data_IF_958044928564
#
_entry.id   IF_958044928564
#
_cell.length_a   1.000
_cell.length_b   1.000
_cell.length_c   1.000
_cell.angle_alpha   90.00
_cell.angle_beta   90.00
_cell.angle_gamma   90.00
#
_symmetry.space_group_name_H-M   'P 1'
#
loop_
_entity.id
_entity.type
_entity.pdbx_description
1 polymer ?
#
# COMPACT_ATOMS: atom_id res chain seq x y z
N UNK A 1 -32.51 -14.14 51.96
CA UNK A 1 -32.84 -13.17 52.64
C UNK A 1 -32.41 -12.00 51.31
N UNK A 2 -33.63 -11.45 51.24
CA UNK A 2 -34.30 -9.87 49.32
C UNK A 2 -32.90 -9.07 50.64
N UNK A 3 -32.31 -8.48 49.64
CA UNK A 3 -31.76 -7.07 49.33
C UNK A 3 -32.34 -6.54 48.58
N UNK A 4 -33.41 -5.44 48.43
CA UNK A 4 -33.71 -4.30 47.46
C UNK A 4 -33.07 -3.11 47.79
N UNK A 5 -33.28 -2.59 46.87
CA UNK A 5 -32.85 -1.21 46.32
C UNK A 5 -31.81 -0.41 46.55
N UNK A 6 -31.04 0.59 45.19
CA UNK A 6 -31.73 1.71 44.51
C UNK A 6 -30.85 2.20 43.17
N UNK A 7 -31.11 2.36 42.20
CA UNK A 7 -29.94 3.58 41.44
C UNK A 7 -29.97 4.43 42.08
N UNK A 8 -28.99 5.44 41.23
CA UNK A 8 -28.61 6.87 41.20
C UNK A 8 -29.06 7.16 39.97
N UNK A 9 -29.99 8.47 40.63
CA UNK A 9 -31.07 9.20 39.73
C UNK A 9 -30.40 10.26 38.71
N UNK A 10 -30.60 10.56 37.47
CA UNK A 10 -30.08 11.52 36.55
C UNK A 10 -30.78 12.56 36.95
N UNK A 11 -29.89 13.73 36.98
CA UNK A 11 -30.49 15.73 36.76
C UNK A 11 -30.01 16.09 35.79
N UNK A 12 -31.06 16.79 34.91
CA UNK A 12 -30.51 17.53 34.06
C UNK A 12 -30.37 19.12 34.54
N UNK A 13 -29.06 19.79 33.85
CA UNK A 13 -29.34 21.33 34.09
C UNK A 13 -29.12 21.75 32.83
N UNK A 14 -29.46 22.89 32.60
CA UNK A 14 -30.24 23.50 31.36
C UNK A 14 -28.98 24.43 30.75
N UNK A 15 -29.13 24.67 29.21
CA UNK A 15 -28.83 25.41 28.94
C UNK A 15 -29.13 26.95 29.12
N UNK A 16 -28.47 28.29 29.02
CA UNK A 16 -28.82 29.60 28.94
C UNK A 16 -29.15 29.91 27.17
N UNK A 17 -30.56 30.25 27.23
CA UNK A 17 -31.43 31.29 25.98
C UNK A 17 -30.66 32.32 25.41
N UNK A 18 -30.99 32.58 24.34
CA UNK A 18 -30.46 33.85 23.35
C UNK A 18 -31.10 35.22 23.90
N UNK A 19 -29.81 36.07 23.38
CA UNK A 19 -30.85 37.55 22.49
C UNK A 19 -29.52 38.17 22.24
N UNK A 20 -29.84 38.71 20.61
CA UNK A 20 -30.50 39.23 19.76
C UNK A 20 -29.87 40.59 19.06
N UNK A 21 -29.74 40.58 17.74
CA UNK A 21 -30.61 41.53 17.27
C UNK A 21 -30.01 41.09 15.37
N UNK A 22 -30.57 40.85 14.39
CA UNK A 22 -31.14 41.35 13.60
C UNK A 22 -30.01 42.31 13.14
N UNK A 23 -29.80 42.66 11.67
CA UNK A 23 -30.69 42.54 10.15
C UNK A 23 -30.29 42.57 8.95
N UNK A 24 -31.36 42.04 8.02
CA UNK A 24 -31.60 42.34 6.36
C UNK A 24 -30.06 41.89 5.52
N UNK A 25 -31.04 40.86 4.74
CA UNK A 25 -31.57 41.27 3.35
C UNK A 25 -30.97 42.00 2.08
N UNK A 26 -30.36 41.32 1.23
CA UNK A 26 -31.09 41.49 -0.27
C UNK A 26 -30.88 40.63 -1.23
N UNK A 27 -31.81 39.67 -1.55
CA UNK A 27 -32.28 38.94 -2.97
C UNK A 27 -32.02 39.79 -4.35
N UNK A 28 -31.55 39.26 -5.08
CA UNK A 28 -31.60 39.31 -6.92
C UNK A 28 -31.42 38.32 -7.25
N UNK A 29 -32.24 37.60 -8.37
CA UNK A 29 -32.10 36.80 -9.39
C UNK A 29 -32.24 37.66 -10.29
N UNK A 30 -31.65 37.04 -11.59
CA UNK A 30 -31.56 37.63 -12.85
C UNK A 30 -31.73 36.55 -14.01
N UNK A 31 -32.91 36.68 -14.39
CA UNK A 31 -32.98 35.20 -15.36
C UNK A 31 -32.42 35.04 -16.98
N UNK A 32 -32.16 34.23 -17.71
CA UNK A 32 -31.66 33.72 -18.88
C UNK A 32 -31.67 34.51 -20.14
N UNK A 33 -31.07 35.15 -20.78
CA UNK A 33 -31.06 34.94 -22.54
C UNK A 33 -29.64 34.69 -23.20
N UNK A 34 -30.90 34.02 -24.11
CA UNK A 34 -29.71 33.11 -25.21
C UNK A 34 -29.55 34.51 -26.49
N UNK A 35 -28.77 34.40 -26.71
CA UNK A 35 -28.72 34.69 -27.99
C UNK A 35 -27.47 34.09 -29.37
N UNK A 36 -28.17 33.74 -30.48
CA UNK A 36 -27.88 32.97 -31.30
C UNK A 36 -27.15 33.70 -32.37
N UNK A 37 -26.40 33.54 -33.09
CA UNK A 37 -25.75 34.09 -34.28
C UNK A 37 -24.31 33.83 -34.49
N UNK A 38 -23.01 33.65 -35.46
CA UNK A 38 -23.20 33.32 -36.92
C UNK A 38 -21.74 32.67 -37.83
N UNK A 39 -21.61 31.20 -37.87
CA UNK A 39 -21.37 31.15 -39.12
C UNK A 39 -20.04 31.74 -39.84
N UNK A 40 -18.59 31.21 -39.82
CA UNK A 40 -17.67 30.74 -40.61
C UNK A 40 -16.88 29.68 -40.97
N UNK A 41 -17.10 28.63 -41.95
CA UNK A 41 -16.09 28.72 -42.79
C UNK A 41 -14.72 27.35 -41.70
N UNK A 42 -14.92 26.26 -41.92
CA UNK A 42 -14.71 25.26 -42.77
C UNK A 42 -12.70 25.19 -43.14
N UNK A 43 -12.14 23.54 -43.52
CA UNK A 43 -12.79 22.53 -43.71
C UNK A 43 -12.33 20.89 -43.05
N UNK A 44 -13.19 20.39 -43.78
CA UNK A 44 -12.98 18.72 -43.15
C UNK A 44 -11.64 18.35 -44.02
N UNK A 45 -10.83 17.17 -43.60
CA UNK A 45 -9.48 16.49 -44.26
C UNK A 45 -10.54 15.09 -45.37
N UNK A 46 -10.39 15.15 -46.26
CA UNK A 46 -10.61 14.29 -47.12
C UNK A 46 -10.36 13.28 -47.02
N UNK A 47 -10.85 11.91 -47.63
CA UNK A 47 -10.52 10.85 -47.85
C UNK A 47 -9.32 10.30 -48.79
N UNK A 48 -8.40 9.46 -48.67
CA UNK A 48 -7.40 8.83 -48.96
C UNK A 48 -7.40 7.81 -49.53
N UNK A 49 -7.76 7.09 -49.95
CA UNK A 49 -7.65 5.77 -50.53
C UNK A 49 -6.71 4.85 -50.92
N UNK A 50 -5.64 4.62 -50.43
CA UNK A 50 -4.47 3.56 -50.98
C UNK A 50 -3.90 2.34 -50.52
N UNK A 51 -4.47 1.32 -51.40
CA UNK A 51 -3.95 0.25 -51.75
C UNK A 51 -3.60 -0.54 -50.54
N UNK A 52 -4.21 -1.68 -50.00
CA UNK A 52 -3.64 -2.99 -49.52
C UNK A 52 -2.53 -3.40 -50.28
N UNK A 53 -1.12 -3.55 -50.05
CA UNK A 53 -0.16 -4.76 -50.46
C UNK A 53 0.23 -5.46 -49.42
N UNK A 54 0.18 -6.43 -49.47
CA UNK A 54 0.63 -7.70 -48.82
C UNK A 54 2.07 -7.78 -48.87
N UNK A 55 2.57 -7.49 -47.81
CA UNK A 55 4.33 -8.19 -48.14
C UNK A 55 4.44 -8.50 -46.50
N UNK A 56 5.26 -9.95 -47.10
CA UNK A 56 4.89 -10.95 -46.38
C UNK A 56 5.52 -11.24 -44.67
N UNK A 57 5.55 -11.65 -44.09
CA UNK A 57 5.97 -12.44 -42.85
C UNK A 57 7.55 -12.51 -43.26
N UNK A 58 8.41 -11.88 -42.80
CA UNK A 58 9.80 -12.08 -41.93
C UNK A 58 10.35 -11.96 -40.53
N UNK A 59 10.13 -12.95 -40.01
CA UNK A 59 10.35 -13.12 -38.79
C UNK A 59 12.13 -12.48 -38.24
N UNK A 60 11.76 -12.59 -36.77
CA UNK A 60 13.00 -11.98 -35.99
C UNK A 60 13.37 -10.53 -36.03
N UNK A 61 12.52 -9.92 -35.22
CA UNK A 61 13.50 -9.02 -34.32
C UNK A 61 13.47 -9.44 -33.05
N UNK A 62 14.00 -9.95 -32.28
CA UNK A 62 14.65 -10.00 -31.26
C UNK A 62 14.17 -8.58 -30.70
N UNK A 63 13.47 -8.39 -29.72
CA UNK A 63 13.65 -6.71 -28.95
C UNK A 63 14.07 -6.77 -28.01
N UNK A 64 15.18 -5.87 -28.21
CA UNK A 64 15.75 -5.87 -26.54
C UNK A 64 15.34 -5.57 -25.30
N UNK A 65 15.16 -6.81 -24.26
CA UNK A 65 15.13 -6.81 -23.19
C UNK A 65 15.57 -5.03 -22.67
N UNK A 66 14.21 -4.17 -22.67
CA UNK A 66 14.62 -2.95 -22.32
C UNK A 66 14.66 -3.35 -20.64
N UNK A 67 16.04 -3.35 -20.19
CA UNK A 67 16.41 -3.46 -18.82
C UNK A 67 15.77 -2.47 -17.95
N UNK A 68 14.95 -2.82 -17.02
CA UNK A 68 14.19 -1.41 -16.46
C UNK A 68 16.05 -1.12 -15.84
N UNK A 69 16.26 0.53 -15.45
CA UNK A 69 16.98 1.11 -15.17
C UNK A 69 16.99 0.77 -13.34
N UNK A 70 18.13 0.06 -13.23
CA UNK A 70 18.27 0.13 -11.81
C UNK A 70 17.95 1.19 -10.37
N UNK A 71 17.70 0.56 -9.60
CA UNK A 71 17.04 1.52 -8.33
C UNK A 71 17.83 2.87 -8.38
N UNK A 72 18.86 2.30 -7.93
CA UNK A 72 20.41 3.60 -8.18
C UNK A 72 20.30 4.56 -8.91
N UNK A 73 19.92 4.30 -10.27
CA UNK A 73 19.80 5.31 -11.85
C UNK A 73 18.56 6.09 -11.65
N UNK A 74 17.42 5.35 -10.51
CA UNK A 74 16.27 6.53 -10.14
C UNK A 74 16.79 7.08 -9.08
N UNK A 75 16.65 6.58 -7.98
CA UNK A 75 17.07 7.60 -6.87
C UNK A 75 18.42 7.95 -6.66
N UNK A 76 19.59 7.84 -6.92
CA UNK A 76 20.65 7.88 -7.12
C UNK A 76 21.51 6.84 -5.77
N UNK A 77 22.51 6.84 -5.45
CA UNK A 77 23.42 5.94 -5.18
C UNK A 77 23.20 6.21 -3.70
N UNK A 78 23.56 7.44 -2.75
CA UNK A 78 23.47 7.58 -1.59
C UNK A 78 22.21 7.36 -1.32
N UNK A 79 21.00 7.98 -1.31
CA UNK A 79 19.83 7.52 -1.49
C UNK A 79 19.45 5.72 -1.09
N UNK A 80 19.97 5.23 -2.07
CA UNK A 80 19.44 3.79 -2.11
C UNK A 80 20.36 3.06 -0.95
N UNK A 81 21.57 3.32 -0.57
CA UNK A 81 22.04 3.03 0.27
C UNK A 81 21.48 3.52 1.65
N UNK A 82 21.26 4.42 1.90
CA UNK A 82 20.25 4.91 3.21
C UNK A 82 19.09 4.08 3.13
N UNK A 83 18.17 3.52 2.15
CA UNK A 83 17.60 3.07 2.41
C UNK A 83 17.46 1.45 2.89
N UNK A 84 18.67 1.23 2.36
CA UNK A 84 19.40 -0.15 2.89
C UNK A 84 19.30 -0.29 4.09
N UNK A 85 20.41 0.75 4.84
CA UNK A 85 20.70 0.59 6.18
C UNK A 85 19.65 0.92 7.28
N UNK A 86 18.36 1.41 6.44
CA UNK A 86 16.98 1.95 7.50
C UNK A 86 15.96 0.02 6.84
N UNK A 87 15.88 0.55 6.04
CA UNK A 87 14.73 -0.91 5.83
C UNK A 87 14.97 -2.50 5.50
N UNK A 88 16.45 -2.45 5.16
CA UNK A 88 17.13 -3.80 4.13
C UNK A 88 17.61 -3.58 2.93
N UNK A 89 18.10 -4.43 2.31
CA UNK A 89 18.29 -4.54 0.84
C UNK A 89 17.01 -4.80 -0.28
N UNK A 90 17.32 -4.13 -1.07
CA UNK A 90 16.13 -4.79 -2.31
C UNK A 90 15.81 -6.07 -2.36
N UNK A 91 14.86 -6.59 -2.50
CA UNK A 91 14.50 -7.94 -2.26
C UNK A 91 13.82 -8.60 -3.51
N UNK A 92 13.66 -9.77 -4.77
CA UNK A 92 12.77 -9.96 -5.14
C UNK A 92 11.64 -11.03 -4.65
N UNK A 93 10.75 -10.98 -4.93
CA UNK A 93 9.23 -11.75 -4.53
C UNK A 93 10.09 -13.65 -4.53
N UNK A 94 10.18 -14.08 -3.32
CA UNK A 94 10.14 -15.78 -3.04
C UNK A 94 9.12 -16.50 -2.87
N UNK A 95 8.68 -17.57 -4.09
CA UNK A 95 7.88 -18.70 -3.31
C UNK A 95 8.66 -19.88 -2.61
N UNK A 96 8.08 -20.30 -1.62
CA UNK A 96 8.39 -22.20 -1.88
C UNK A 96 9.22 -23.26 -2.37
N UNK A 97 7.97 -22.84 -3.65
CA UNK A 97 8.45 -23.82 -4.75
C UNK A 97 8.99 -23.79 -5.90
N UNK A 98 9.72 -21.76 -5.84
CA UNK A 98 10.75 -20.71 -6.97
C UNK A 98 10.70 -19.52 -6.55
N UNK A 99 11.36 -19.22 -7.48
CA UNK A 99 11.16 -17.23 -7.47
C UNK A 99 9.44 -17.15 -8.40
N UNK A 100 9.09 -15.87 -7.83
CA UNK A 100 7.97 -15.73 -8.78
C UNK A 100 6.44 -15.33 -7.64
N UNK A 101 5.40 -15.45 -8.37
CA UNK A 101 4.36 -14.79 -8.16
C UNK A 101 3.32 -15.60 -8.58
N UNK A 102 2.22 -15.85 -7.30
CA UNK A 102 1.56 -17.04 -7.33
C UNK A 102 0.38 -16.58 -8.85
N UNK A 103 0.20 -17.91 -9.41
CA UNK A 103 -1.10 -17.33 -11.01
C UNK A 103 -2.19 -16.93 -10.30
N UNK A 104 -2.55 -16.65 -9.19
CA UNK A 104 -3.58 -15.55 -8.59
C UNK A 104 -3.85 -14.36 -8.50
N UNK A 105 -2.42 -14.25 -8.43
CA UNK A 105 -1.78 -12.72 -8.45
C UNK A 105 -1.91 -11.86 -9.59
N UNK A 106 -1.83 -12.84 -10.31
CA UNK A 106 -1.35 -12.36 -11.90
C UNK A 106 -3.01 -12.15 -12.94
N UNK A 107 -2.37 -11.37 -13.77
CA UNK A 107 -3.95 -10.97 -14.77
C UNK A 107 -3.61 -11.84 -15.85
N UNK A 108 -4.64 -12.11 -16.60
CA UNK A 108 -4.67 -12.56 -18.22
C UNK A 108 -3.53 -12.71 -18.72
N UNK A 109 -2.97 -11.63 -19.09
CA UNK A 109 -1.28 -11.07 -19.49
C UNK A 109 -0.35 -11.88 -18.68
N UNK A 110 -0.58 -12.42 -17.52
CA UNK A 110 0.82 -12.71 -17.13
C UNK A 110 1.19 -11.78 -16.31
N UNK A 111 0.64 -10.79 -15.96
CA UNK A 111 1.38 -9.17 -15.10
C UNK A 111 0.73 -9.45 -13.80
N UNK A 112 1.58 -8.51 -13.04
CA UNK A 112 1.44 -8.58 -11.39
C UNK A 112 -0.42 -7.78 -11.12
N UNK A 113 -0.87 -8.52 -10.96
CA UNK A 113 -2.35 -7.84 -10.32
C UNK A 113 -1.88 -6.02 -9.42
N UNK A 114 -2.57 -5.16 -9.11
CA UNK A 114 -2.12 -4.08 -8.14
C UNK A 114 -3.25 -4.09 -7.57
N UNK A 115 -2.94 -4.17 -6.00
CA UNK A 115 -3.99 -4.18 -4.92
C UNK A 115 -5.43 -3.19 -5.07
N UNK A 116 -6.13 -3.63 -4.86
CA UNK A 116 -7.35 -2.54 -5.77
C UNK A 116 -7.61 -1.12 -4.70
N UNK A 117 -7.25 -1.39 -2.89
CA UNK A 117 -7.26 -0.64 -2.43
C UNK A 117 -5.63 -0.75 -1.56
N UNK A 118 -5.09 0.23 -1.29
CA UNK A 118 -4.03 0.28 -0.55
C UNK A 118 -3.26 1.74 -0.12
N UNK A 119 -2.77 1.97 1.01
CA UNK A 119 -2.74 3.25 1.71
C UNK A 119 -1.35 3.49 1.16
N UNK A 120 -0.13 4.32 0.94
CA UNK A 120 0.98 4.74 0.63
C UNK A 120 1.38 5.37 2.12
N UNK A 121 2.04 4.96 3.30
CA UNK A 121 2.96 5.87 4.32
C UNK A 121 4.33 6.30 3.65
N UNK A 122 4.81 7.67 4.65
CA UNK A 122 6.04 7.49 4.27
C UNK A 122 5.95 8.79 5.50
N UNK A 123 7.74 8.68 5.88
CA UNK A 123 8.00 9.15 7.19
C UNK A 123 7.90 10.81 6.99
N UNK A 124 7.64 11.58 8.28
CA UNK A 124 7.01 13.13 7.85
C UNK A 124 6.17 13.56 6.60
N UNK A 125 5.25 12.62 6.19
CA UNK A 125 4.19 12.84 5.43
C UNK A 125 3.14 13.75 6.33
N UNK A 126 2.26 13.84 5.38
CA UNK A 126 0.73 14.60 6.45
C UNK A 126 0.28 12.77 6.59
N UNK A 127 -0.06 12.54 7.90
CA UNK A 127 -1.16 11.62 8.25
C UNK A 127 -2.13 11.48 7.08
N UNK A 128 -2.66 10.14 6.53
CA UNK A 128 -3.81 10.21 5.92
C UNK A 128 -5.29 10.23 6.82
N UNK A 129 -6.13 10.78 5.90
CA UNK A 129 -7.29 11.11 6.67
C UNK A 129 -8.36 10.20 7.33
N UNK A 130 -8.50 9.44 8.38
CA UNK A 130 -8.70 8.47 8.70
C UNK A 130 -10.86 8.42 8.83
N UNK A 131 -10.97 9.83 8.60
CA UNK A 131 -12.58 9.97 8.40
C UNK A 131 -12.60 9.32 6.93
N UNK A 132 -11.61 9.55 5.96
CA UNK A 132 -12.21 9.29 4.47
C UNK A 132 -12.44 7.70 4.56
N UNK A 133 -14.07 7.66 3.71
CA UNK A 133 -14.20 6.34 3.61
C UNK A 133 -12.68 5.32 2.92
N UNK A 134 -12.32 6.15 1.55
CA UNK A 134 -11.56 5.48 0.82
C UNK A 134 -10.02 4.84 1.78
N UNK A 135 -9.65 5.71 2.29
CA UNK A 135 -8.89 5.07 3.33
C UNK A 135 -9.43 4.07 4.63
N UNK A 136 -10.42 4.01 4.89
CA UNK A 136 -11.45 2.99 5.91
C UNK A 136 -11.34 1.71 5.09
N UNK A 137 -11.78 1.97 3.67
CA UNK A 137 -11.77 0.40 2.91
C UNK A 137 -9.98 0.13 2.82
N UNK A 138 -9.15 0.82 2.66
CA UNK A 138 -7.67 0.19 2.83
C UNK A 138 -7.39 -0.17 4.29
N UNK A 139 -7.87 0.15 5.27
CA UNK A 139 -7.47 -0.04 6.11
C UNK A 139 -8.06 -0.23 7.35
N UNK A 140 -9.27 -0.91 7.72
CA UNK A 140 -10.47 -0.76 9.04
C UNK A 140 -9.87 -1.80 10.48
N UNK A 141 -9.78 -0.29 10.89
CA UNK A 141 -9.31 -0.89 12.41
C UNK A 141 -10.39 -1.92 13.03
N UNK A 142 -11.62 -1.33 12.96
CA UNK A 142 -12.92 -2.31 13.43
C UNK A 142 -12.64 -3.72 13.10
N UNK A 143 -12.40 -3.50 11.91
CA UNK A 143 -12.56 -5.11 10.93
C UNK A 143 -11.14 -5.92 11.69
N UNK A 144 -10.39 -5.30 11.68
CA UNK A 144 -9.02 -6.08 12.51
C UNK A 144 -9.22 -6.16 13.82
N UNK A 145 -9.45 -5.29 14.40
CA UNK A 145 -10.21 -5.96 15.98
C UNK A 145 -10.95 -7.11 16.48
N UNK A 146 -11.66 -6.97 15.30
CA UNK A 146 -12.70 -8.34 15.21
C UNK A 146 -12.50 -9.32 14.87
N UNK A 147 -10.86 -9.48 14.22
CA UNK A 147 -10.61 -10.54 13.28
C UNK A 147 -11.20 -10.81 11.82
N UNK A 148 -12.13 -9.79 11.35
CA UNK A 148 -13.26 -10.23 10.58
C UNK A 148 -12.23 -10.09 9.21
N UNK A 149 -11.11 -8.96 9.01
CA UNK A 149 -9.59 -8.69 7.97
C UNK A 149 -8.80 -8.77 8.65
N UNK A 150 -8.05 -9.10 7.55
CA UNK A 150 -6.19 -9.19 7.67
C UNK A 150 -5.71 -8.15 7.17
N UNK A 151 -4.72 -7.65 7.56
CA UNK A 151 -4.09 -6.82 6.82
C UNK A 151 -2.62 -6.57 6.47
N UNK A 152 -1.50 -6.73 5.81
CA UNK A 152 -0.78 -6.79 4.96
C UNK A 152 0.43 -5.25 4.85
N UNK A 153 1.49 -5.34 5.15
CA UNK A 153 2.59 -3.94 4.79
C UNK A 153 3.99 -4.58 4.14
N UNK A 154 4.25 -3.85 3.45
CA UNK A 154 5.16 -3.26 2.68
C UNK A 154 6.14 -2.29 2.58
N UNK A 155 7.12 -2.57 2.73
CA UNK A 155 8.09 -1.43 2.38
C UNK A 155 8.76 -1.65 1.11
N UNK A 156 8.58 -0.27 0.23
CA UNK A 156 8.21 -0.46 -1.21
C UNK A 156 10.18 -0.50 -1.42
N UNK A 157 10.62 -0.61 -2.66
CA UNK A 157 12.00 -0.23 -2.75
C UNK A 157 12.55 1.06 -2.87
N UNK A 158 11.20 2.25 -2.81
CA UNK A 158 11.32 3.76 -2.42
C UNK A 158 11.10 4.03 -1.19
N UNK A 159 11.59 3.22 -0.19
CA UNK A 159 10.84 3.40 1.45
C UNK A 159 10.02 4.05 1.50
N UNK A 160 8.56 3.52 0.71
CA UNK A 160 7.46 3.93 1.22
C UNK A 160 6.82 2.84 1.22
N UNK A 161 5.68 3.05 2.76
CA UNK A 161 5.13 1.35 3.26
C UNK A 161 3.71 1.52 2.56
N UNK A 162 3.77 0.91 2.64
CA UNK A 162 2.21 0.31 1.61
C UNK A 162 1.67 -0.57 2.83
N UNK A 163 0.54 -0.40 2.99
CA UNK A 163 -0.46 -1.07 3.78
C UNK A 163 -1.83 -1.68 2.88
N UNK A 164 -2.50 -2.74 2.82
CA UNK A 164 -3.45 -2.97 2.65
C UNK A 164 -4.36 -4.28 3.17
N UNK A 165 -5.12 -5.07 2.94
CA UNK A 165 -6.46 -5.84 3.40
C UNK A 165 -5.48 -7.49 2.47
N UNK A 166 -5.41 -8.28 3.20
CA UNK A 166 -4.67 -9.52 2.78
C UNK A 166 -6.14 -10.44 2.13
N UNK A 167 -6.16 -9.80 0.99
CA UNK A 167 -7.66 -10.01 0.61
C UNK A 167 -7.55 -11.79 0.08
N UNK A 168 -9.18 -12.55 0.18
CA UNK A 168 -9.29 -14.06 -0.03
C UNK A 168 -9.41 -14.56 -1.28
N UNK A 169 -8.67 -15.61 -1.84
CA UNK A 169 -8.99 -15.67 -3.30
C UNK A 169 -10.28 -15.80 -2.99
N UNK A 170 -11.18 -16.68 -3.89
CA UNK A 170 -11.97 -17.66 -4.26
C UNK A 170 -11.39 -18.58 -4.34
N UNK A 171 -11.72 -20.10 -3.47
CA UNK A 171 -11.44 -21.28 -3.79
C UNK A 171 -12.10 -22.07 -4.65
N UNK A 172 -11.42 -23.17 -5.32
CA UNK A 172 -12.71 -24.32 -5.35
C UNK A 172 -13.28 -24.86 -4.24
N UNK A 173 -14.27 -25.27 -4.06
CA UNK A 173 -15.01 -26.01 -3.45
C UNK A 173 -14.19 -27.06 -2.43
N UNK A 174 -13.47 -27.92 -3.11
CA UNK A 174 -12.02 -28.82 -3.22
C UNK A 174 -10.88 -28.75 -2.52
N UNK A 175 -10.46 -27.14 -2.16
CA UNK A 175 -9.04 -26.51 -1.81
C UNK A 175 -9.71 -26.76 -0.42
N UNK A 176 -8.52 -27.44 0.18
CA UNK A 176 -8.33 -27.49 1.97
C UNK A 176 -8.12 -26.07 2.37
N UNK A 177 -7.45 -25.17 1.75
CA UNK A 177 -6.36 -24.16 2.53
C UNK A 177 -7.45 -22.68 1.76
N UNK A 178 -7.61 -21.73 2.24
CA UNK A 178 -8.25 -20.62 1.78
C UNK A 178 -7.09 -19.53 0.94
N UNK A 179 -6.80 -19.73 0.10
CA UNK A 179 -6.10 -18.65 -0.68
C UNK A 179 -5.76 -17.14 -0.17
N UNK A 180 -4.96 -16.21 -0.57
CA UNK A 180 -5.10 -15.00 -0.14
C UNK A 180 -4.03 -14.25 -1.26
N UNK A 181 -4.38 -13.31 -1.71
CA UNK A 181 -3.17 -12.03 -2.29
C UNK A 181 -2.50 -11.39 -1.84
N UNK A 182 -1.07 -12.12 -1.70
CA UNK A 182 -0.42 -11.46 -0.48
C UNK A 182 0.68 -9.95 -0.50
N UNK A 183 1.40 -9.62 0.16
CA UNK A 183 2.91 -8.81 -0.45
C UNK A 183 2.96 -8.33 -1.64
N UNK A 184 2.63 -9.03 -2.59
CA UNK A 184 3.44 -8.73 -4.32
C UNK A 184 2.06 -7.63 -4.86
N UNK A 185 0.99 -7.67 -4.32
CA UNK A 185 0.09 -6.67 -4.84
C UNK A 185 0.37 -5.17 -4.45
N UNK A 186 0.67 -5.20 -2.91
CA UNK A 186 1.04 -4.02 -2.49
C UNK A 186 2.29 -3.61 -3.40
N UNK A 187 3.16 -3.91 -3.60
CA UNK A 187 4.50 -3.51 -4.91
C UNK A 187 4.17 -3.99 -6.50
N UNK A 188 2.90 -4.47 -6.39
CA UNK A 188 2.96 -4.28 -8.24
C UNK A 188 4.13 -5.55 -8.38
N UNK A 189 3.90 -6.52 -7.78
CA UNK A 189 5.24 -7.79 -7.73
C UNK A 189 6.42 -7.48 -8.19
N UNK A 190 6.96 -5.97 -7.98
CA UNK A 190 7.84 -6.10 -7.70
C UNK A 190 8.76 -6.13 -6.50
N UNK A 191 10.05 -5.79 -6.58
CA UNK A 191 10.92 -5.91 -5.24
C UNK A 191 10.15 -5.36 -4.41
N UNK A 192 10.95 -5.80 -2.93
CA UNK A 192 10.35 -4.77 -1.69
C UNK A 192 11.40 -5.59 -0.91
N UNK A 193 11.53 -4.22 0.17
CA UNK A 193 12.88 -3.92 1.43
C UNK A 193 12.35 -5.05 2.43
N UNK A 194 11.54 -4.94 3.12
CA UNK A 194 10.67 -4.98 4.07
C UNK A 194 9.02 -5.44 3.90
N UNK A 195 9.13 -6.63 5.09
CA UNK A 195 7.23 -6.91 4.47
C UNK A 195 6.95 -7.76 5.94
N UNK A 196 5.31 -7.20 6.18
CA UNK A 196 4.37 -8.36 7.59
C UNK A 196 3.21 -7.98 7.15
N UNK A 197 2.58 -8.11 8.66
CA UNK A 197 1.34 -8.34 8.96
C UNK A 197 1.34 -7.07 10.07
N UNK A 198 -0.06 -7.02 10.38
CA UNK A 198 -1.00 -6.44 11.62
C UNK A 198 -1.64 -7.49 11.99
N UNK A 199 -1.17 -7.26 13.43
CA UNK A 199 -2.33 -8.34 14.08
C UNK A 199 -2.51 -7.52 15.57
N UNK A 200 -3.79 -7.05 15.59
CA UNK A 200 -4.19 -6.64 17.05
C UNK A 200 -4.50 -7.69 18.15
N UNK A 201 -3.32 -7.09 19.02
CA UNK A 201 -3.88 -8.06 20.41
C UNK A 201 -5.21 -7.62 21.34
N UNK A 202 -6.21 -8.48 21.43
CA UNK A 202 -7.14 -8.06 21.84
C UNK A 202 -7.03 -8.04 23.57
N UNK A 203 -5.62 -8.70 24.03
CA UNK A 203 -5.47 -8.56 25.58
C UNK A 203 -5.21 -7.10 26.34
N UNK A 204 -3.68 -6.61 25.36
CA UNK A 204 -3.17 -5.89 25.68
C UNK A 204 -4.08 -4.46 25.05
N UNK A 205 -4.79 -4.58 23.97
CA UNK A 205 -5.36 -3.33 23.26
C UNK A 205 -4.35 -2.72 21.71
N UNK A 206 -3.58 -3.38 22.23
CA UNK A 206 -2.17 -3.12 21.16
C UNK A 206 -2.33 -3.25 19.69
N UNK A 207 -1.77 -2.37 18.50
CA UNK A 207 -1.84 -3.15 17.24
C UNK A 207 0.06 -3.22 16.90
N UNK A 208 -0.16 -4.75 17.13
CA UNK A 208 1.55 -5.28 16.48
C UNK A 208 2.02 -4.81 15.28
N UNK A 209 2.54 -4.72 15.06
CA UNK A 209 3.67 -4.77 13.29
C UNK A 209 4.50 -6.10 13.41
N UNK A 210 4.57 -6.52 12.74
CA UNK A 210 5.09 -8.01 12.51
C UNK A 210 5.72 -8.19 11.22
N UNK A 211 7.09 -8.21 11.23
CA UNK A 211 7.89 -8.88 10.30
C UNK A 211 7.60 -10.50 9.68
N UNK A 212 6.54 -10.80 9.34
CA UNK A 212 6.15 -11.85 9.09
C UNK A 212 5.85 -11.94 7.41
N UNK A 213 6.90 -11.94 6.89
CA UNK A 213 6.09 -12.53 5.45
C UNK A 213 7.11 -13.77 5.10
N UNK A 214 6.27 -14.52 4.43
CA UNK A 214 7.33 -15.75 4.04
C UNK A 214 8.00 -15.49 2.72
N UNK A 215 7.30 -14.60 2.13
CA UNK A 215 8.19 -13.73 0.83
C UNK A 215 8.86 -13.05 0.65
N UNK A 216 8.88 -11.70 1.46
CA UNK A 216 9.67 -11.09 1.35
C UNK A 216 10.70 -10.61 2.96
N UNK A 217 10.20 -11.21 3.91
CA UNK A 217 11.24 -11.16 5.29
C UNK A 217 11.76 -12.46 5.71
N UNK A 218 12.55 -13.39 4.95
CA UNK A 218 12.69 -14.70 4.88
C UNK A 218 14.75 -14.23 5.33
N UNK A 219 15.00 -13.25 4.39
CA UNK A 219 16.48 -13.08 4.22
C UNK A 219 17.14 -12.39 5.54
N UNK A 220 18.22 -12.90 5.77
CA UNK A 220 18.78 -12.92 7.35
C UNK A 220 19.49 -11.41 7.28
N UNK A 221 19.70 -10.75 6.35
CA UNK A 221 20.01 -9.09 6.28
C UNK A 221 18.74 -8.24 6.83
N UNK A 222 17.39 -9.07 7.59
CA UNK A 222 16.55 -8.32 8.01
C UNK A 222 16.41 -8.12 9.36
N UNK A 223 17.02 -7.25 10.30
CA UNK A 223 17.09 -6.77 11.66
C UNK A 223 16.02 -6.46 12.02
N UNK A 224 15.84 -6.48 13.48
CA UNK A 224 14.79 -5.67 14.33
C UNK A 224 15.16 -4.32 14.03
N UNK A 225 16.01 -3.51 14.09
CA UNK A 225 16.16 -2.06 13.78
C UNK A 225 15.41 -1.58 12.31
N UNK A 226 15.34 -2.52 11.18
CA UNK A 226 14.39 -2.10 10.02
C UNK A 226 12.84 -2.51 10.00
N UNK A 227 12.38 -3.48 11.10
CA UNK A 227 11.07 -2.98 11.72
C UNK A 227 10.72 -1.91 12.71
N UNK A 228 11.55 -1.69 13.61
CA UNK A 228 10.88 0.01 14.11
C UNK A 228 11.24 0.84 13.00
N UNK A 229 11.92 1.40 12.15
CA UNK A 229 12.34 2.45 11.19
C UNK A 229 10.24 2.34 10.16
N UNK A 230 9.87 0.63 10.10
CA UNK A 230 8.78 0.46 9.76
C UNK A 230 7.83 1.14 10.45
N UNK A 231 7.84 1.02 12.06
CA UNK A 231 7.20 0.71 12.88
C UNK A 231 7.25 2.34 13.13
N UNK A 232 8.50 2.93 12.68
CA UNK A 232 8.08 4.74 13.20
C UNK A 232 7.00 5.27 12.49
N UNK A 233 7.23 5.13 11.10
CA UNK A 233 6.46 5.37 9.82
C UNK A 233 4.78 4.99 10.25
N UNK A 234 4.79 4.30 10.51
CA UNK A 234 2.99 3.43 11.03
C UNK A 234 2.89 4.27 11.59
N UNK A 235 3.38 4.30 12.62
CA UNK A 235 3.26 5.47 14.26
C UNK A 235 3.05 6.94 13.98
N UNK A 236 3.80 7.54 13.72
CA UNK A 236 3.69 8.82 12.78
C UNK A 236 2.38 8.70 11.87
N UNK A 237 2.24 7.92 11.00
CA UNK A 237 0.58 7.69 10.39
C UNK A 237 -0.35 7.67 11.28
N UNK A 238 -0.97 7.06 12.24
CA UNK A 238 -1.87 6.14 12.83
C UNK A 238 -2.15 7.26 14.30
N UNK A 239 -1.11 8.26 14.61
CA UNK A 239 -0.75 9.30 15.84
C UNK A 239 -2.22 9.26 15.78
N UNK A 240 -3.46 9.74 14.85
CA UNK A 240 -4.71 10.56 14.93
C UNK A 240 -5.64 9.46 15.79
N UNK A 241 -5.61 8.46 15.27
CA UNK A 241 -6.19 7.28 15.88
C UNK A 241 -5.79 6.66 17.19
N UNK A 242 -5.07 7.68 17.69
CA UNK A 242 -4.60 7.14 19.30
C UNK A 242 -4.67 5.69 19.65
N UNK A 243 -3.88 4.99 18.70
CA UNK A 243 -3.42 3.61 19.28
C UNK A 243 -1.98 3.80 19.89
N UNK A 244 -1.81 1.89 20.93
CA UNK A 244 -0.84 1.80 20.73
C UNK A 244 -0.03 0.74 20.03
N UNK A 245 0.95 1.20 19.21
CA UNK A 245 1.56 0.29 18.33
C UNK A 245 2.74 0.16 18.62
N UNK A 246 3.16 -1.64 18.75
CA UNK A 246 4.20 -2.30 19.31
C UNK A 246 4.47 -2.73 18.30
N UNK A 247 5.84 -3.28 18.12
CA UNK A 247 6.43 -4.51 17.17
C UNK A 247 6.86 -5.79 18.06
N UNK A 248 6.88 -6.86 16.82
CA UNK A 248 6.74 -8.06 17.68
C UNK A 248 7.80 -8.78 16.04
N UNK A 249 9.41 -8.54 16.53
CA UNK A 249 10.15 -9.09 15.24
C UNK A 249 10.22 -10.81 15.63
N UNK A 250 10.01 -11.84 14.14
CA UNK A 250 10.11 -12.49 14.19
C UNK A 250 11.85 -12.84 13.49
N UNK A 251 12.69 -13.79 14.04
CA UNK A 251 14.05 -13.78 14.05
C UNK A 251 14.13 -15.39 12.90
N UNK A 252 13.15 -15.84 12.49
CA UNK A 252 13.20 -17.11 11.90
C UNK A 252 13.80 -16.70 10.19
N UNK A 253 14.59 -16.38 9.86
CA UNK A 253 15.35 -15.56 8.75
C UNK A 253 16.64 -16.28 8.37
N UNK A 254 16.08 -17.47 7.22
CA UNK A 254 16.86 -18.57 6.97
C UNK A 254 17.41 -18.23 5.55
N UNK A 255 16.70 -17.48 5.08
CA UNK A 255 17.31 -17.14 3.81
C UNK A 255 18.64 -16.08 3.33
N UNK A 256 19.47 -16.60 2.98
CA UNK A 256 20.74 -15.49 2.55
C UNK A 256 19.70 -14.43 1.62
N UNK A 257 20.17 -13.84 1.80
CA UNK A 257 20.27 -12.22 0.89
C UNK A 257 20.20 -12.38 -0.68
N UNK A 258 19.30 -12.57 -1.81
CA UNK A 258 19.85 -12.42 -3.17
C UNK A 258 20.51 -11.31 -3.23
N UNK A 259 20.22 -9.99 -2.77
CA UNK A 259 20.75 -8.63 -3.51
C UNK A 259 21.21 -8.36 -1.69
N UNK A 260 22.73 -7.94 -1.47
CA UNK A 260 23.15 -7.59 -0.16
C UNK A 260 24.28 -6.83 -0.64
N UNK A 261 24.72 -5.23 0.01
CA UNK A 261 23.23 -4.89 0.47
C UNK A 261 22.87 -3.48 -0.67
N UNK A 262 21.72 -3.52 -1.66
CA UNK A 262 21.01 -3.06 -2.59
C UNK A 262 22.31 -2.36 -3.81
N UNK A 263 23.11 -2.27 -3.27
CA UNK A 263 24.58 -1.86 -4.10
C UNK A 263 24.74 -4.07 -4.13
N UNK A 264 24.64 -4.61 -5.48
CA UNK A 264 25.62 -5.29 -5.81
C UNK A 264 26.71 -4.53 -6.67
N UNK A 265 28.15 -4.40 -6.66
CA UNK A 265 28.73 -5.21 -7.41
C UNK A 265 30.16 -5.97 -7.02
N UNK A 266 28.91 -7.43 -6.75
CA UNK A 266 29.39 -8.27 -5.56
C UNK A 266 31.15 -8.27 -6.16
N UNK A 267 31.63 -7.94 -5.55
CA UNK A 267 32.43 -7.11 -5.24
C UNK A 267 31.01 -6.22 -3.83
N UNK A 268 31.17 -6.00 -2.17
CA UNK A 268 32.37 -5.13 -2.21
C UNK A 268 33.43 -6.20 -1.49
N UNK A 269 34.47 -6.97 -1.92
CA UNK A 269 35.11 -7.51 -1.26
C UNK A 269 35.91 -5.89 -0.31
N UNK A 270 37.14 -6.37 0.37
CA UNK A 270 37.44 -5.50 1.36
C UNK A 270 38.55 -4.70 0.57
N UNK A 271 38.51 -3.49 1.30
CA UNK A 271 39.63 -2.88 1.05
C UNK A 271 41.36 -3.20 1.72
N UNK A 272 41.88 -4.08 0.93
CA UNK A 272 43.20 -4.30 0.79
C UNK A 272 44.00 -3.67 0.44
N UNK A 273 44.51 -2.55 1.08
CA UNK A 273 45.80 -1.67 0.53
C UNK A 273 45.49 -0.53 1.87
#
# INVERSE_FOLDING_TARGET
MKVTRNPPTTVPIEAPTEAGTSSLSSSIGIKRRRSSGTLADLPRPTRLDKRLRRVASDSRQVGSEVSAPKLQELIQKERAEDLDVRFGSLQPVRTKDGDGIHSWELDAEGRPLVHPCRLALQSGGTPPDWTDPAVRSAFDIDALQQNQKRYIWAASAMGRVFIGEEIPVECDADSVKQRHQGHPLLVAGGPARICGEFQFDARSGKLMVINKSGRYSRYRDRGEAHLQEVAKIIREAFAPLGLDIETKYRSDKTADALVLPSLDPRYRDEPTG
#
